data_IF_191927169282
#
_entry.id   IF_191927169282
#
_cell.length_a   1.000
_cell.length_b   1.000
_cell.length_c   1.000
_cell.angle_alpha   90.00
_cell.angle_beta   90.00
_cell.angle_gamma   90.00
#
_symmetry.space_group_name_H-M   'P 1'
#
loop_
_entity.id
_entity.type
_entity.pdbx_description
1 polymer ?
#
# COMPACT_ATOMS: atom_id res chain seq x y z
N UNK A 1 35.56 15.94 0.71
CA UNK A 1 34.56 16.92 1.05
C UNK A 1 33.03 16.05 0.42
N UNK A 2 33.00 15.77 -0.83
CA UNK A 2 31.46 15.01 -1.25
C UNK A 2 31.10 13.74 -0.64
N UNK A 3 31.98 12.87 0.17
CA UNK A 3 31.87 11.99 0.78
C UNK A 3 31.40 12.21 1.67
N UNK A 4 32.06 12.87 3.13
CA UNK A 4 31.34 13.26 4.34
C UNK A 4 29.68 13.29 4.51
N UNK A 5 29.27 14.12 3.47
CA UNK A 5 28.26 14.77 3.45
C UNK A 5 27.12 13.85 2.77
N UNK A 6 27.37 12.70 2.12
CA UNK A 6 26.82 11.80 1.85
C UNK A 6 26.40 10.79 2.96
N UNK A 7 27.52 10.79 3.48
CA UNK A 7 27.38 9.75 4.68
C UNK A 7 26.95 9.95 5.75
N UNK A 8 26.92 11.29 6.05
CA UNK A 8 25.75 12.52 7.14
C UNK A 8 24.15 12.20 6.23
N UNK A 9 24.15 12.36 5.69
CA UNK A 9 22.87 12.32 4.70
C UNK A 9 22.37 10.92 4.72
N UNK A 10 23.20 10.15 4.74
CA UNK A 10 22.97 8.54 4.67
C UNK A 10 22.46 8.33 6.22
N UNK A 11 23.41 9.01 7.19
CA UNK A 11 22.78 8.42 8.42
C UNK A 11 21.64 9.10 9.25
N UNK A 12 21.54 10.23 8.95
CA UNK A 12 20.45 11.29 9.21
C UNK A 12 19.03 10.31 7.91
N UNK A 13 19.06 9.70 7.01
CA UNK A 13 18.69 9.28 6.21
C UNK A 13 17.88 7.60 6.87
N UNK A 14 18.99 7.28 7.83
CA UNK A 14 18.53 5.84 8.38
C UNK A 14 17.88 5.57 9.94
N UNK A 15 18.21 7.37 10.29
CA UNK A 15 17.99 7.14 11.73
C UNK A 15 16.34 7.75 11.92
N UNK A 16 16.01 8.13 10.50
CA UNK A 16 14.32 9.12 10.32
C UNK A 16 14.19 8.41 9.61
N UNK A 17 14.03 7.50 8.58
CA UNK A 17 13.35 6.92 7.59
C UNK A 17 12.73 5.23 7.84
N UNK A 18 11.82 5.24 7.99
CA UNK A 18 11.66 3.77 8.13
C UNK A 18 12.12 2.84 6.96
N UNK A 19 12.78 1.30 6.92
CA UNK A 19 13.34 1.19 5.88
C UNK A 19 11.66 0.43 5.06
N UNK A 20 11.32 -0.09 3.79
CA UNK A 20 10.16 -0.82 4.07
C UNK A 20 10.59 -2.00 3.46
N UNK A 21 10.05 -2.74 4.31
CA UNK A 21 10.18 -4.23 4.86
C UNK A 21 9.77 -5.27 3.33
N UNK A 22 10.20 -5.37 2.30
CA UNK A 22 9.76 -5.80 1.01
C UNK A 22 9.20 -7.52 1.62
N UNK A 23 9.19 -7.87 2.41
CA UNK A 23 9.09 -9.82 3.27
C UNK A 23 7.81 -9.47 4.18
N UNK A 24 7.23 -8.43 4.12
CA UNK A 24 5.55 -8.67 4.43
C UNK A 24 4.63 -8.89 3.31
N UNK A 25 4.14 -9.91 3.55
CA UNK A 25 3.36 -10.63 2.59
C UNK A 25 2.53 -10.12 3.09
N UNK A 26 1.33 -8.82 2.47
CA UNK A 26 0.04 -8.36 2.69
C UNK A 26 -0.69 -9.70 2.93
N UNK A 27 -1.31 -10.08 4.39
CA UNK A 27 -2.57 -10.79 3.88
C UNK A 27 -3.57 -10.24 3.35
N UNK A 28 -4.24 -11.41 2.21
CA UNK A 28 -5.36 -10.67 1.59
C UNK A 28 -5.98 -9.97 2.50
N UNK A 29 -6.96 -9.19 1.93
CA UNK A 29 -7.82 -8.65 2.39
C UNK A 29 -9.05 -9.54 2.72
N UNK A 30 -9.53 -9.05 3.68
CA UNK A 30 -9.92 -9.34 4.25
C UNK A 30 -11.83 -10.09 3.62
N UNK A 31 -11.83 -9.60 2.22
CA UNK A 31 -13.02 -9.60 1.43
C UNK A 31 -12.25 -10.84 -0.19
N UNK A 32 -11.52 -11.24 0.57
CA UNK A 32 -10.54 -11.87 -0.96
C UNK A 32 -10.71 -13.29 -0.81
N UNK A 33 -11.06 -13.50 -1.61
CA UNK A 33 -11.42 -15.43 -1.80
C UNK A 33 -11.04 -16.30 -2.92
N UNK A 34 -10.31 -17.62 -2.86
CA UNK A 34 -10.12 -18.03 -4.02
C UNK A 34 -10.42 -17.81 -5.94
N UNK A 35 -11.90 -17.92 -5.44
CA UNK A 35 -12.69 -17.98 -6.36
C UNK A 35 -12.54 -16.22 -7.58
N UNK A 36 -12.53 -15.29 -6.42
CA UNK A 36 -12.17 -13.69 -7.03
C UNK A 36 -11.15 -13.86 -7.32
N UNK A 37 -9.64 -14.69 -6.92
CA UNK A 37 -8.30 -14.71 -7.43
C UNK A 37 -8.67 -15.96 -8.90
N UNK A 38 -9.22 -16.79 -9.02
CA UNK A 38 -9.98 -17.25 -10.04
C UNK A 38 -10.56 -16.29 -11.39
N UNK A 39 -11.37 -15.47 -11.01
CA UNK A 39 -11.77 -14.57 -11.74
C UNK A 39 -11.35 -13.53 -12.09
N UNK A 40 -10.35 -13.36 -11.74
CA UNK A 40 -9.22 -12.47 -12.36
C UNK A 40 -8.22 -12.85 -12.62
N UNK A 41 -7.51 -13.72 -12.45
CA UNK A 41 -6.92 -14.88 -13.70
C UNK A 41 -7.52 -14.64 -14.97
N UNK A 42 -8.53 -15.00 -14.62
CA UNK A 42 -9.53 -15.55 -16.10
C UNK A 42 -9.50 -14.06 -16.90
N UNK A 43 -10.13 -13.02 -16.35
CA UNK A 43 -9.97 -11.92 -16.68
C UNK A 43 -9.32 -11.04 -17.37
N UNK A 44 -8.32 -11.13 -16.42
CA UNK A 44 -6.73 -10.93 -17.44
C UNK A 44 -6.60 -11.54 -17.86
N UNK A 45 -6.30 -12.65 -18.57
CA UNK A 45 -6.54 -13.92 -19.63
C UNK A 45 -7.08 -13.15 -20.83
N UNK A 46 -8.71 -13.03 -20.35
CA UNK A 46 -9.55 -12.71 -21.58
C UNK A 46 -8.94 -10.71 -22.25
N UNK A 47 -8.69 -10.35 -21.05
CA UNK A 47 -8.41 -8.70 -21.73
C UNK A 47 -7.32 -8.52 -22.41
N UNK A 48 -5.87 -9.66 -22.37
CA UNK A 48 -4.81 -9.95 -22.76
C UNK A 48 -5.16 -10.41 -24.24
N UNK A 49 -5.97 -11.39 -24.76
CA UNK A 49 -6.34 -11.87 -25.57
C UNK A 49 -6.95 -10.61 -26.90
N UNK A 50 -8.11 -10.01 -25.79
CA UNK A 50 -8.58 -9.11 -26.89
C UNK A 50 -7.84 -7.87 -27.20
N UNK A 51 -6.69 -7.28 -26.42
CA UNK A 51 -5.83 -6.03 -26.93
C UNK A 51 -5.23 -7.43 -27.87
N UNK A 52 -4.47 -8.53 -27.56
CA UNK A 52 -3.54 -8.87 -28.88
C UNK A 52 -4.59 -9.20 -30.47
N UNK A 53 -6.15 -9.30 -30.24
CA UNK A 53 -7.17 -9.73 -31.32
C UNK A 53 -7.61 -8.46 -32.14
N UNK A 54 -7.10 -6.86 -31.47
CA UNK A 54 -7.63 -5.74 -32.39
C UNK A 54 -7.03 -6.08 -33.88
N UNK A 55 -7.51 -5.38 -34.70
CA UNK A 55 -7.76 -5.51 -35.80
C UNK A 55 -7.54 -6.82 -36.66
N UNK A 56 -8.06 -7.86 -35.96
CA UNK A 56 -8.48 -9.39 -36.26
C UNK A 56 -9.53 -9.32 -36.51
N UNK A 57 -10.59 -10.70 -37.22
CA UNK A 57 -12.09 -10.87 -37.31
C UNK A 57 -12.04 -11.52 -36.05
N UNK A 58 -11.48 -12.34 -34.89
CA UNK A 58 -12.03 -12.53 -33.63
C UNK A 58 -11.75 -11.28 -32.65
N UNK A 59 -11.79 -10.48 -32.94
CA UNK A 59 -11.77 -9.08 -32.22
C UNK A 59 -12.78 -8.92 -31.39
N UNK A 60 -13.91 -9.16 -32.04
CA UNK A 60 -15.66 -9.05 -31.60
C UNK A 60 -15.65 -10.21 -30.54
N UNK A 61 -15.76 -11.46 -30.87
CA UNK A 61 -15.78 -12.52 -29.81
C UNK A 61 -14.66 -12.34 -28.67
N UNK A 62 -13.93 -11.93 -28.71
CA UNK A 62 -12.54 -11.50 -27.49
C UNK A 62 -13.21 -10.30 -26.73
N UNK A 63 -13.46 -9.71 -26.96
CA UNK A 63 -14.54 -8.63 -26.53
C UNK A 63 -15.27 -9.22 -25.44
N UNK A 64 -16.69 -9.55 -26.47
CA UNK A 64 -17.25 -10.21 -25.48
C UNK A 64 -17.05 -11.12 -23.94
N UNK A 65 -15.79 -11.98 -24.56
CA UNK A 65 -15.38 -12.50 -23.38
C UNK A 65 -14.84 -11.86 -22.58
N UNK A 66 -14.21 -11.00 -22.93
CA UNK A 66 -13.28 -9.83 -21.94
C UNK A 66 -14.55 -9.03 -21.18
N UNK A 67 -15.39 -8.64 -21.89
CA UNK A 67 -16.65 -8.18 -20.91
C UNK A 67 -17.39 -9.09 -20.08
N UNK A 68 -17.65 -10.46 -20.29
CA UNK A 68 -18.34 -11.27 -19.57
C UNK A 68 -17.32 -11.98 -18.29
N UNK A 69 -16.61 -12.14 -19.03
CA UNK A 69 -15.80 -12.37 -17.67
C UNK A 69 -15.15 -11.19 -16.66
N UNK A 70 -14.88 -9.86 -17.04
CA UNK A 70 -14.93 -8.55 -16.14
C UNK A 70 -16.26 -8.38 -15.32
N UNK A 71 -17.56 -8.60 -15.92
CA UNK A 71 -18.99 -8.85 -15.27
C UNK A 71 -19.09 -10.10 -14.13
N UNK A 72 -18.20 -11.16 -14.37
CA UNK A 72 -18.43 -12.30 -13.51
C UNK A 72 -16.87 -11.42 -12.23
N UNK A 73 -16.65 -11.10 -12.67
CA UNK A 73 -15.58 -10.28 -11.58
C UNK A 73 -15.67 -9.59 -10.54
N UNK A 74 -16.39 -8.75 -11.54
CA UNK A 74 -17.33 -7.47 -10.61
C UNK A 74 -18.53 -8.06 -9.60
N UNK A 75 -19.47 -9.38 -10.04
CA UNK A 75 -20.17 -9.52 -9.38
C UNK A 75 -19.58 -9.98 -8.38
N UNK A 76 -18.81 -10.98 -8.12
CA UNK A 76 -18.37 -11.94 -6.86
C UNK A 76 -17.65 -10.96 -5.96
N UNK A 77 -16.53 -9.90 -6.47
CA UNK A 77 -15.93 -8.95 -5.62
C UNK A 77 -17.30 -8.46 -4.68
N UNK A 78 -18.36 -7.72 -5.71
CA UNK A 78 -19.60 -6.96 -5.18
C UNK A 78 -20.05 -8.12 -3.98
N UNK A 79 -20.26 -8.86 -4.22
CA UNK A 79 -21.26 -9.60 -3.60
C UNK A 79 -20.44 -10.37 -1.93
N UNK A 80 -18.84 -10.93 -2.29
CA UNK A 80 -18.15 -11.19 -1.26
C UNK A 80 -17.86 -9.41 -0.45
N UNK A 81 -17.64 -8.77 -0.80
CA UNK A 81 -17.60 -7.70 -0.22
C UNK A 81 -18.70 -7.67 0.59
N UNK A 82 -20.33 -7.42 0.03
CA UNK A 82 -21.26 -7.12 0.96
C UNK A 82 -21.47 -8.11 1.71
N UNK A 83 -21.09 -9.41 1.74
CA UNK A 83 -20.89 -11.03 2.57
C UNK A 83 -20.38 -10.30 3.99
N UNK A 84 -18.80 -10.37 3.38
CA UNK A 84 -17.76 -9.59 4.91
C UNK A 84 -18.25 -8.72 5.77
N UNK A 85 -19.13 -7.65 4.65
CA UNK A 85 -19.28 -6.24 5.00
C UNK A 85 -20.66 -6.86 6.73
N UNK A 86 -21.60 -7.68 5.99
CA UNK A 86 -22.40 -7.86 7.14
C UNK A 86 -21.74 -8.76 8.62
N UNK A 87 -20.68 -9.50 7.71
CA UNK A 87 -20.12 -10.48 8.68
C UNK A 87 -19.60 -9.27 10.06
N UNK A 88 -19.12 -8.47 9.63
CA UNK A 88 -18.26 -7.63 10.24
C UNK A 88 -18.94 -6.45 11.07
N UNK A 89 -20.39 -6.35 10.65
CA UNK A 89 -21.65 -5.41 11.66
C UNK A 89 -21.83 -6.57 12.74
N UNK A 90 -21.91 -8.03 12.40
CA UNK A 90 -22.69 -8.99 13.27
C UNK A 90 -21.57 -9.31 14.00
N UNK A 91 -20.45 -9.63 13.67
CA UNK A 91 -19.29 -9.20 14.81
C UNK A 91 -19.10 -7.80 15.78
N UNK A 92 -19.31 -6.86 15.49
CA UNK A 92 -19.16 -5.29 16.02
C UNK A 92 -20.30 -6.01 17.31
N UNK A 93 -21.63 -5.82 17.15
CA UNK A 93 -22.25 -6.64 18.07
C UNK A 93 -22.15 -7.27 19.18
N UNK A 94 -20.92 -8.18 18.88
CA UNK A 94 -20.37 -9.53 19.89
C UNK A 94 -19.27 -8.99 20.35
N UNK A 95 -18.21 -8.29 19.71
CA UNK A 95 -16.82 -7.64 20.41
C UNK A 95 -16.31 -6.53 19.56
N UNK A 96 -17.14 -5.44 20.24
CA UNK A 96 -16.95 -4.19 20.14
C UNK A 96 -15.05 -4.17 19.88
N UNK A 97 -14.08 -4.97 20.17
CA UNK A 97 -12.36 -4.70 19.90
C UNK A 97 -11.72 -5.54 19.11
N UNK A 98 -12.96 -6.60 18.46
CA UNK A 98 -12.46 -7.33 17.50
C UNK A 98 -11.93 -7.03 16.11
N UNK A 99 -12.28 -8.00 15.18
CA UNK A 99 -11.92 -7.34 14.07
C UNK A 99 -12.28 -6.36 13.17
N UNK A 100 -13.79 -5.78 13.35
CA UNK A 100 -14.05 -4.34 12.58
C UNK A 100 -13.07 -3.26 13.12
N UNK A 101 -13.08 -3.33 14.42
CA UNK A 101 -11.63 -2.18 15.15
C UNK A 101 -10.63 -2.32 14.34
N UNK A 102 -9.79 -3.68 14.69
CA UNK A 102 -8.35 -4.17 14.28
C UNK A 102 -8.08 -3.33 12.37
N UNK A 103 -9.69 -3.48 11.80
CA UNK A 103 -9.72 -3.10 10.38
C UNK A 103 -9.88 -1.54 10.11
N UNK A 104 -10.65 -0.90 11.28
CA UNK A 104 -10.51 0.64 11.35
C UNK A 104 -8.83 0.71 12.05
N UNK A 105 -8.79 0.68 13.02
CA UNK A 105 -7.32 1.26 13.24
C UNK A 105 -6.50 1.43 12.55
N UNK A 106 -6.17 0.05 11.58
CA UNK A 106 -5.33 -0.14 10.78
C UNK A 106 -5.02 1.04 9.57
N UNK A 107 -6.62 1.58 9.19
CA UNK A 107 -6.65 2.37 8.21
C UNK A 107 -6.73 3.72 9.18
N UNK A 108 -6.50 3.64 10.17
CA UNK A 108 -6.04 5.09 10.82
C UNK A 108 -4.67 5.74 11.45
N UNK A 109 -4.03 4.22 11.29
CA UNK A 109 -2.56 4.14 11.80
C UNK A 109 -1.78 4.85 10.63
N UNK A 110 -1.35 6.19 10.77
CA UNK A 110 -0.31 6.67 9.85
C UNK A 110 0.88 5.88 10.20
N UNK A 111 1.82 5.73 9.61
CA UNK A 111 2.97 4.90 9.29
C UNK A 111 3.84 6.11 10.48
N UNK A 112 3.96 5.60 11.40
CA UNK A 112 4.81 6.27 12.45
C UNK A 112 6.13 6.55 12.25
N UNK A 113 6.29 8.28 11.46
CA UNK A 113 7.51 8.10 11.36
C UNK A 113 7.91 7.88 12.60
N UNK A 114 9.30 7.11 12.73
CA UNK A 114 10.41 6.57 13.83
C UNK A 114 10.73 8.55 14.27
N UNK A 115 10.12 9.05 15.30
CA UNK A 115 10.73 9.95 16.08
C UNK A 115 11.90 9.32 16.36
N UNK A 116 13.65 9.96 16.03
CA UNK A 116 14.83 9.39 16.90
C UNK A 116 14.07 9.19 18.44
N UNK A 117 14.44 8.29 18.94
CA UNK A 117 14.22 8.11 20.26
C UNK A 117 15.25 8.67 20.94
N UNK A 118 16.66 9.26 20.64
CA UNK A 118 17.75 9.72 21.00
C UNK A 118 17.14 11.03 20.82
N UNK A 119 17.09 11.81 21.85
CA UNK A 119 17.61 13.51 21.56
C UNK A 119 19.17 13.82 21.49
N UNK A 120 20.38 13.49 21.23
CA UNK A 120 21.47 13.20 21.12
C UNK A 120 21.69 13.69 19.36
N UNK A 121 21.02 12.62 18.86
CA UNK A 121 20.95 11.87 17.58
C UNK A 121 20.19 13.43 16.78
N UNK A 122 18.99 13.65 17.41
CA UNK A 122 18.44 14.75 16.42
C UNK A 122 19.71 16.30 16.68
N UNK A 123 19.70 16.37 17.71
CA UNK A 123 20.84 17.27 17.81
C UNK A 123 22.02 17.47 16.81
N UNK A 124 22.89 16.27 17.07
CA UNK A 124 24.14 16.25 16.07
C UNK A 124 23.31 16.41 14.14
N UNK A 125 22.49 15.46 13.94
CA UNK A 125 21.76 16.04 12.45
C UNK A 125 21.48 17.09 12.67
N UNK A 126 20.66 18.04 13.22
CA UNK A 126 20.48 19.02 12.76
C UNK A 126 21.61 19.83 12.93
N UNK A 127 22.89 19.96 13.76
CA UNK A 127 24.15 20.86 13.66
C UNK A 127 24.75 20.13 12.47
N UNK A 128 24.87 19.30 11.88
CA UNK A 128 25.05 18.69 10.86
C UNK A 128 24.43 19.49 9.71
N UNK A 129 23.24 19.31 9.13
CA UNK A 129 22.91 20.13 8.38
C UNK A 129 22.50 21.41 8.15
N UNK A 130 22.25 21.79 9.46
CA UNK A 130 22.11 23.29 9.53
C UNK A 130 23.59 23.68 10.27
N UNK A 131 25.00 23.97 9.81
CA UNK A 131 25.56 24.58 10.44
C UNK A 131 25.12 26.30 10.87
N UNK A 132 25.80 26.64 12.43
CA UNK A 132 25.58 28.02 12.84
C UNK A 132 26.97 28.71 12.01
N UNK A 133 26.68 29.43 10.79
CA UNK A 133 26.92 30.53 10.09
C UNK A 133 27.86 31.42 10.75
N UNK A 134 28.93 31.77 11.60
CA UNK A 134 28.93 32.76 12.65
C UNK A 134 28.55 33.85 12.07
N UNK A 135 27.57 34.47 12.61
CA UNK A 135 27.49 35.96 12.53
C UNK A 135 29.01 37.10 11.81
N UNK A 136 28.80 37.41 10.70
CA UNK A 136 30.19 38.13 10.44
C UNK A 136 30.07 39.09 11.50
N UNK A 137 30.85 40.39 11.50
CA UNK A 137 31.37 41.03 12.29
C UNK A 137 30.31 42.32 12.22
N UNK A 138 29.44 42.63 13.52
CA UNK A 138 28.80 44.00 13.25
C UNK A 138 29.84 45.05 12.71
N UNK A 139 29.26 45.81 11.47
CA UNK A 139 30.49 46.72 11.32
C UNK A 139 29.45 48.26 12.52
#
# INVERSE_FOLDING_TARGET
MASSLMDVITGACDAFMTKTNPRRRHEPVYWWTAEIADLRRSCLRARRLFQRSRGRQDEEAHSANYASARRLLRVAIKTSKRRCWRQLCDEVDSDIWGKPYRIAMSRLRCPQTRQPSSPLLVRSAVAALFPRVPSGPAL
#
